data_IF_230598370988
#
_entry.id   IF_230598370988
#
_cell.length_a   1.000
_cell.length_b   1.000
_cell.length_c   1.000
_cell.angle_alpha   90.00
_cell.angle_beta   90.00
_cell.angle_gamma   90.00
#
_symmetry.space_group_name_H-M   'P 1'
#
loop_
_entity.id
_entity.type
_entity.pdbx_description
1 polymer ?
#
# COMPACT_ATOMS: atom_id res chain seq x y z
N UNK A 1 0.35 11.19 -4.19
CA UNK A 1 0.50 10.02 -5.02
C UNK A 1 -0.02 8.77 -4.25
N UNK A 2 -0.05 7.60 -4.82
CA UNK A 2 -0.24 5.92 -4.36
C UNK A 2 0.24 5.28 -4.42
N UNK A 3 1.19 4.24 -3.80
CA UNK A 3 1.48 3.00 -4.14
C UNK A 3 1.47 1.67 -2.73
N UNK A 4 1.49 0.87 -3.80
CA UNK A 4 1.03 -0.55 -3.48
C UNK A 4 2.59 -1.15 -2.26
N UNK A 5 2.80 0.09 -1.12
CA UNK A 5 3.57 -0.19 -0.51
C UNK A 5 4.88 1.09 -0.42
N UNK A 6 5.50 1.21 0.26
CA UNK A 6 6.92 1.98 0.18
C UNK A 6 7.87 1.59 -0.72
N UNK A 7 8.29 0.51 -1.23
CA UNK A 7 9.23 -0.05 -2.40
C UNK A 7 9.79 0.56 -3.06
N UNK A 8 7.70 1.06 -4.26
CA UNK A 8 8.36 1.36 -5.57
C UNK A 8 9.51 3.02 -5.46
N UNK A 9 8.73 3.76 -4.48
CA UNK A 9 9.42 4.85 -4.03
C UNK A 9 10.67 4.64 -3.08
N UNK A 10 10.77 4.20 -2.48
CA UNK A 10 12.24 3.83 -1.80
C UNK A 10 13.96 3.36 -2.48
N UNK A 11 13.28 2.33 -3.11
CA UNK A 11 13.92 1.07 -3.83
C UNK A 11 13.68 1.54 -5.22
N UNK A 12 13.14 2.37 -5.84
CA UNK A 12 13.12 2.27 -7.45
C UNK A 12 13.11 3.78 -7.61
N UNK A 13 12.38 4.52 -7.45
CA UNK A 13 11.97 6.04 -7.72
C UNK A 13 13.29 6.67 -6.91
N UNK A 14 13.61 6.96 -5.80
CA UNK A 14 14.71 7.56 -5.26
C UNK A 14 16.10 7.61 -5.87
N UNK A 15 16.29 5.81 -5.93
CA UNK A 15 17.55 5.59 -6.44
C UNK A 15 17.75 5.52 -8.08
N UNK A 16 16.62 5.45 -8.76
CA UNK A 16 16.71 6.26 -9.98
C UNK A 16 16.79 7.39 -10.47
N UNK A 17 16.17 8.25 -9.63
CA UNK A 17 16.49 9.79 -9.94
C UNK A 17 17.90 10.22 -9.44
N UNK A 18 18.21 9.58 -8.47
CA UNK A 18 19.77 9.70 -8.66
C UNK A 18 20.98 9.32 -9.03
N UNK A 19 20.69 8.08 -9.89
CA UNK A 19 21.65 7.80 -11.11
C UNK A 19 21.15 8.59 -12.05
N UNK A 20 20.26 9.59 -12.30
CA UNK A 20 20.32 10.44 -13.21
C UNK A 20 20.45 11.57 -13.23
N UNK A 21 20.73 11.73 -11.57
CA UNK A 21 21.34 13.54 -11.50
C UNK A 21 19.58 13.95 -11.02
N UNK A 22 18.77 13.77 -11.25
CA UNK A 22 17.53 14.73 -11.34
C UNK A 22 16.83 14.74 -9.67
N UNK A 23 16.70 16.32 -9.33
CA UNK A 23 16.17 16.26 -8.44
C UNK A 23 14.28 15.82 -8.19
N UNK A 24 14.32 15.22 -7.55
CA UNK A 24 13.23 14.51 -7.04
C UNK A 24 12.43 15.40 -6.12
N UNK A 25 11.00 16.19 -7.24
CA UNK A 25 9.84 16.63 -6.39
C UNK A 25 9.50 15.91 -4.67
N UNK A 26 9.18 17.39 -4.57
CA UNK A 26 9.36 17.36 -2.70
C UNK A 26 8.16 16.21 -2.30
N UNK A 27 6.46 16.48 -3.41
CA UNK A 27 5.49 15.66 -3.30
C UNK A 27 6.21 13.79 -3.37
N UNK A 28 7.19 14.04 -3.99
CA UNK A 28 7.50 12.29 -3.70
C UNK A 28 7.87 11.53 -2.44
N UNK A 29 7.96 12.90 -1.60
CA UNK A 29 8.36 12.22 0.24
C UNK A 29 7.23 12.11 0.64
N UNK A 30 5.86 12.56 0.18
CA UNK A 30 4.50 11.86 0.80
C UNK A 30 3.31 11.37 -0.24
N UNK A 31 3.64 10.18 0.60
CA UNK A 31 2.37 9.08 -0.56
C UNK A 31 1.71 8.23 0.57
N UNK A 32 0.89 8.16 0.17
CA UNK A 32 -0.33 6.95 0.59
C UNK A 32 0.12 5.39 -0.02
N UNK A 33 0.46 4.66 1.41
CA UNK A 33 0.70 3.05 1.41
C UNK A 33 -0.60 2.79 1.09
N UNK A 34 -1.13 1.71 -0.18
CA UNK A 34 -2.10 1.38 0.05
C UNK A 34 -2.34 0.05 0.85
N UNK A 35 -1.45 -0.62 1.11
CA UNK A 35 -1.27 -1.78 2.05
C UNK A 35 -1.43 -0.93 3.41
N UNK A 36 -1.20 -0.18 3.89
CA UNK A 36 -0.78 0.48 5.33
C UNK A 36 -2.89 0.65 5.11
N UNK A 37 -3.52 1.66 4.37
CA UNK A 37 -4.62 2.12 4.21
C UNK A 37 -5.78 0.59 4.57
N UNK A 38 -5.52 -0.34 3.74
CA UNK A 38 -5.97 -2.31 4.29
C UNK A 38 -6.26 -2.48 5.22
N UNK A 39 -4.98 -2.60 5.84
CA UNK A 39 -4.53 -2.92 7.71
C UNK A 39 -5.71 -2.09 8.45
N UNK A 40 -5.82 -0.72 8.11
CA UNK A 40 -6.17 0.05 8.86
C UNK A 40 -7.49 -0.01 8.94
N UNK A 41 -8.33 -0.18 7.26
CA UNK A 41 -9.19 -0.10 7.17
C UNK A 41 -10.22 -1.84 7.97
N UNK A 42 -9.40 -2.50 8.26
CA UNK A 42 -9.62 -4.08 8.70
C UNK A 42 -9.33 -4.29 9.77
N UNK A 43 -8.93 -2.78 10.62
CA UNK A 43 -8.05 -2.74 12.25
C UNK A 43 -6.99 -4.07 12.08
N UNK A 44 -6.38 -4.27 11.57
CA UNK A 44 -5.19 -5.46 11.91
C UNK A 44 -3.87 -4.72 12.02
N UNK A 45 -2.97 -5.15 12.98
CA UNK A 45 -1.80 -5.01 13.43
C UNK A 45 -0.54 -5.45 12.35
N UNK A 46 -0.94 -6.61 11.50
CA UNK A 46 -0.21 -7.16 10.27
C UNK A 46 -0.27 -6.07 9.20
N UNK A 47 0.24 -5.71 8.28
CA UNK A 47 0.61 -5.02 6.96
C UNK A 47 0.88 -6.31 5.63
N UNK A 48 -0.04 -5.74 5.08
CA UNK A 48 -0.45 -6.97 4.06
C UNK A 48 1.14 -6.82 2.92
N UNK A 49 1.73 -8.48 3.05
CA UNK A 49 3.08 -7.95 2.07
C UNK A 49 2.80 -8.00 0.49
N UNK A 50 2.08 -8.32 0.31
CA UNK A 50 1.60 -8.51 -1.29
C UNK A 50 0.26 -7.53 -1.89
N UNK A 51 0.05 -7.31 -3.02
CA UNK A 51 -1.22 -7.24 -3.61
C UNK A 51 -2.48 -8.15 -3.04
N UNK A 52 -1.92 -9.73 -3.47
CA UNK A 52 -2.51 -10.47 -3.52
C UNK A 52 -3.34 -10.91 -1.90
N UNK A 53 -2.06 -10.68 -0.77
CA UNK A 53 -2.82 -10.73 0.39
C UNK A 53 -3.53 -9.95 0.53
N UNK A 54 -3.32 -8.17 -0.02
CA UNK A 54 -4.78 -7.38 0.21
C UNK A 54 -5.69 -7.70 -0.21
N UNK A 55 -6.10 -8.43 -1.44
CA UNK A 55 -7.50 -9.15 -2.14
C UNK A 55 -7.90 -10.20 -0.87
N UNK A 56 -7.41 -10.98 -0.76
CA UNK A 56 -7.66 -11.83 0.27
C UNK A 56 -8.04 -11.00 1.36
N UNK A 57 -7.26 -10.27 1.93
CA UNK A 57 -8.02 -9.73 3.06
C UNK A 57 -9.37 -8.92 2.77
N UNK A 58 -9.31 -8.20 2.15
CA UNK A 58 -10.90 -7.84 1.57
C UNK A 58 -11.70 -8.78 1.22
N UNK A 59 -11.63 -9.34 0.52
CA UNK A 59 -12.33 -11.15 -0.10
C UNK A 59 -13.10 -11.52 1.37
N UNK A 60 -12.13 -11.78 2.25
CA UNK A 60 -12.72 -12.61 3.21
C UNK A 60 -13.34 -11.61 4.59
N UNK A 61 -12.77 -10.13 4.60
CA UNK A 61 -13.83 -9.16 5.04
C UNK A 61 -14.76 -8.78 4.66
N UNK A 62 -15.19 -8.79 3.58
CA UNK A 62 -16.61 -9.14 2.79
C UNK A 62 -17.51 -10.40 3.08
N UNK A 63 -16.65 -11.39 2.53
CA UNK A 63 -17.16 -12.77 3.37
C UNK A 63 -17.84 -12.56 4.20
N UNK A 64 -17.49 -12.17 5.91
CA UNK A 64 -17.92 -11.92 6.91
C UNK A 64 -19.27 -10.47 7.09
N UNK A 65 -19.09 -9.27 6.10
CA UNK A 65 -20.39 -8.30 6.37
C UNK A 65 -21.73 -9.56 5.42
N UNK A 66 -21.24 -10.53 4.44
CA UNK A 66 -22.42 -10.67 3.67
C UNK A 66 -23.04 -11.99 4.84
N UNK A 67 -21.97 -12.55 5.41
CA UNK A 67 -22.87 -13.65 6.35
C UNK A 67 -23.23 -12.98 7.49
N UNK A 68 -23.14 -11.90 8.16
CA UNK A 68 -23.61 -11.04 9.60
C UNK A 68 -25.09 -10.42 8.56
N UNK A 69 -25.49 -9.98 7.58
CA UNK A 69 -26.68 -9.66 7.46
C UNK A 69 -28.45 -10.42 6.65
N UNK A 70 -27.46 -12.16 6.89
CA UNK A 70 -28.57 -13.22 6.68
C UNK A 70 -28.56 -13.84 8.45
#
# INVERSE_FOLDING_TARGET
>A
MMTDGQLPIRQCLHPEAWRKQLDLPNYYNAFHDLRKEVAALLDRDEIPGSVSEMIECILFANHILQTKIK
#
